data_IF_741453844633
#
_entry.id   IF_741453844633
#
_cell.length_a   1.000
_cell.length_b   1.000
_cell.length_c   1.000
_cell.angle_alpha   90.00
_cell.angle_beta   90.00
_cell.angle_gamma   90.00
#
_symmetry.space_group_name_H-M   'P 1'
#
loop_
_entity.id
_entity.type
_entity.pdbx_description
1 polymer ?
#
# COMPACT_ATOMS: atom_id res chain seq x y z
N UNK A 1 8.29 -25.67 19.52
CA UNK A 1 8.66 -24.59 19.20
C UNK A 1 9.86 -24.30 18.83
N UNK A 2 10.82 -24.54 19.63
CA UNK A 2 12.28 -24.95 18.90
C UNK A 2 12.40 -25.09 17.57
N UNK A 3 12.03 -26.46 16.84
CA UNK A 3 12.02 -26.86 15.66
C UNK A 3 11.32 -25.94 14.72
N UNK A 4 10.23 -24.51 14.78
CA UNK A 4 9.68 -23.88 14.37
C UNK A 4 10.32 -22.42 14.25
N UNK A 5 11.31 -22.40 14.77
CA UNK A 5 13.19 -21.21 14.69
C UNK A 5 14.11 -21.49 13.95
N UNK A 6 14.21 -23.15 13.61
CA UNK A 6 15.43 -23.15 12.98
C UNK A 6 15.53 -22.05 11.47
N UNK A 7 16.81 -22.13 11.36
CA UNK A 7 16.95 -20.76 10.08
C UNK A 7 16.12 -19.58 10.10
N UNK A 8 15.78 -19.05 11.39
CA UNK A 8 14.98 -17.85 11.47
C UNK A 8 16.35 -17.20 12.31
N UNK A 9 16.92 -16.27 11.85
CA UNK A 9 17.97 -15.20 12.98
C UNK A 9 17.58 -14.28 13.00
N UNK A 10 16.46 -13.89 12.88
CA UNK A 10 15.77 -12.71 13.74
C UNK A 10 14.52 -12.83 14.88
N UNK A 11 14.26 -14.00 15.47
CA UNK A 11 13.85 -14.54 16.22
C UNK A 11 14.43 -15.35 17.16
N UNK A 12 14.52 -15.39 18.58
CA UNK A 12 14.99 -16.44 19.65
C UNK A 12 13.97 -16.78 20.81
N UNK A 13 13.95 -17.98 21.17
CA UNK A 13 13.06 -18.37 21.98
C UNK A 13 14.10 -19.06 23.42
N UNK A 14 13.94 -18.55 24.55
CA UNK A 14 14.67 -18.62 25.74
C UNK A 14 13.90 -18.67 26.76
N UNK A 15 14.25 -20.07 27.29
CA UNK A 15 13.56 -20.57 28.84
C UNK A 15 14.26 -19.38 29.76
N UNK A 16 13.36 -18.75 30.87
CA UNK A 16 14.20 -18.21 32.09
C UNK A 16 12.96 -18.51 33.59
N UNK A 17 13.59 -19.36 33.74
CA UNK A 17 12.88 -19.83 34.85
C UNK A 17 11.50 -20.68 34.26
N UNK A 18 10.13 -20.57 34.91
CA UNK A 18 9.25 -21.20 34.75
C UNK A 18 8.79 -20.26 33.41
N UNK A 19 9.33 -19.15 32.86
CA UNK A 19 8.52 -18.63 31.97
C UNK A 19 9.43 -18.73 30.35
N UNK A 20 8.95 -18.70 29.11
CA UNK A 20 9.29 -18.73 28.04
C UNK A 20 9.54 -17.17 27.57
N UNK A 21 10.57 -16.44 26.88
CA UNK A 21 10.35 -15.72 26.20
C UNK A 21 10.63 -15.79 24.62
N UNK A 22 9.69 -14.82 24.17
CA UNK A 22 9.74 -14.92 22.22
C UNK A 22 10.66 -13.89 22.45
N UNK A 23 11.96 -13.33 21.62
CA UNK A 23 12.38 -12.31 21.12
C UNK A 23 12.17 -12.00 19.82
N UNK A 24 11.62 -11.07 18.97
CA UNK A 24 11.70 -10.67 17.70
C UNK A 24 12.13 -9.74 17.47
N UNK A 25 13.35 -9.23 16.75
CA UNK A 25 14.30 -8.48 16.36
C UNK A 25 14.34 -8.53 15.02
N UNK A 26 14.16 -7.72 14.05
CA UNK A 26 14.50 -7.29 12.80
C UNK A 26 15.36 -6.19 12.50
N UNK A 27 16.62 -6.13 11.83
CA UNK A 27 17.80 -4.48 12.08
C UNK A 27 16.85 -3.99 11.06
N UNK A 28 17.16 -2.93 11.56
CA UNK A 28 16.12 -1.30 10.44
C UNK A 28 17.39 -1.32 9.64
N UNK A 29 16.71 -1.52 8.30
CA UNK A 29 16.89 -0.67 6.89
C UNK A 29 16.77 0.81 7.21
N UNK A 30 17.89 1.83 6.10
CA UNK A 30 17.31 2.59 6.86
C UNK A 30 16.36 3.87 7.05
N UNK A 31 16.77 4.91 7.66
CA UNK A 31 15.26 5.53 8.38
C UNK A 31 14.89 6.59 6.94
N UNK A 32 13.84 6.45 6.24
CA UNK A 32 13.30 6.85 5.03
C UNK A 32 12.76 8.38 5.91
N UNK A 33 12.42 9.76 5.74
CA UNK A 33 12.12 10.91 6.55
C UNK A 33 10.63 10.99 6.58
N UNK A 34 9.96 9.49 5.93
CA UNK A 34 8.77 9.16 6.72
C UNK A 34 8.28 8.09 7.59
N UNK A 35 9.25 8.11 8.85
CA UNK A 35 9.41 6.89 10.06
C UNK A 35 7.89 7.13 10.54
N UNK A 36 7.55 6.34 11.13
CA UNK A 36 6.05 5.95 11.67
C UNK A 36 6.60 6.26 13.29
N UNK A 37 6.24 7.17 14.07
CA UNK A 37 6.47 7.34 15.74
C UNK A 37 6.46 6.46 16.62
N UNK A 38 6.08 5.07 16.04
CA UNK A 38 6.22 3.86 16.62
C UNK A 38 4.50 3.77 17.26
N UNK A 39 3.53 5.00 17.51
CA UNK A 39 2.71 4.94 18.41
C UNK A 39 1.62 3.88 17.73
N UNK A 40 0.81 2.84 18.76
CA UNK A 40 -0.10 2.18 18.39
C UNK A 40 0.27 0.59 18.11
N UNK A 41 1.41 0.40 17.74
CA UNK A 41 2.47 -1.12 17.01
C UNK A 41 1.70 -2.05 18.37
N UNK A 42 2.45 -1.52 19.65
CA UNK A 42 2.68 -3.02 21.10
C UNK A 42 0.84 -2.75 21.44
N UNK A 43 0.28 -1.86 21.44
CA UNK A 43 -1.61 -2.04 21.60
C UNK A 43 -1.93 -2.99 20.39
N UNK A 44 -1.86 -2.92 19.09
CA UNK A 44 -2.21 -3.55 18.22
C UNK A 44 -1.72 -5.48 17.96
N UNK A 45 -0.48 -5.58 18.72
CA UNK A 45 0.17 -6.44 18.79
C UNK A 45 -0.03 -7.23 20.20
N UNK A 46 -0.61 -6.27 20.92
CA UNK A 46 -0.64 -7.06 23.03
C UNK A 46 -1.88 -8.56 23.00
N UNK A 47 -2.86 -8.46 21.67
CA UNK A 47 -3.56 -10.06 21.79
C UNK A 47 -2.35 -11.11 21.34
N UNK A 48 -1.38 -11.07 20.67
CA UNK A 48 -0.56 -12.23 20.54
C UNK A 48 -0.28 -13.15 21.74
N UNK A 49 -0.42 -12.11 22.82
CA UNK A 49 0.05 -13.03 24.07
C UNK A 49 -1.25 -14.11 24.41
N UNK A 50 -2.02 -13.48 24.27
CA UNK A 50 -3.55 -14.71 24.74
C UNK A 50 -3.58 -15.14 23.35
N UNK A 51 -3.98 -15.12 22.19
CA UNK A 51 -3.98 -15.99 20.84
C UNK A 51 -2.53 -17.01 21.25
N UNK A 52 -1.54 -16.68 21.31
CA UNK A 52 -0.54 -17.80 21.99
C UNK A 52 -0.86 -18.76 23.10
N UNK A 53 -1.56 -18.28 24.18
CA UNK A 53 -1.67 -19.20 25.22
C UNK A 53 -3.31 -19.97 24.92
N UNK A 54 -4.09 -19.30 23.96
CA UNK A 54 -4.94 -20.27 23.40
C UNK A 54 -4.41 -21.62 22.37
N UNK A 55 -3.00 -21.37 22.47
CA UNK A 55 -3.29 -22.25 21.22
C UNK A 55 -2.64 -21.76 19.99
N UNK A 56 -2.98 -20.67 19.35
CA UNK A 56 -2.78 -19.99 18.31
C UNK A 56 -1.16 -20.03 18.02
N UNK A 57 -0.79 -20.88 16.97
CA UNK A 57 0.41 -20.57 16.44
C UNK A 57 1.35 -19.78 15.09
N UNK A 58 0.00 -19.04 14.52
CA UNK A 58 0.22 -18.40 13.16
C UNK A 58 1.50 -17.36 13.47
N UNK A 59 1.57 -16.96 14.79
CA UNK A 59 2.87 -15.95 15.16
C UNK A 59 4.14 -16.86 14.48
N UNK A 60 4.42 -18.32 14.63
CA UNK A 60 5.28 -19.06 14.52
C UNK A 60 5.45 -18.81 12.41
N UNK A 61 4.23 -19.34 12.13
CA UNK A 61 4.27 -18.88 10.35
C UNK A 61 4.73 -17.89 10.30
N UNK A 62 4.41 -16.57 10.43
CA UNK A 62 4.73 -15.35 10.43
C UNK A 62 6.37 -14.99 10.03
N UNK A 63 6.74 -16.02 11.26
CA UNK A 63 8.63 -15.31 11.63
C UNK A 63 8.95 -16.42 10.18
N UNK A 64 8.55 -17.60 10.30
CA UNK A 64 8.97 -18.78 8.98
C UNK A 64 8.92 -17.55 7.53
N UNK A 65 7.36 -17.40 7.34
CA UNK A 65 7.43 -16.45 6.22
C UNK A 65 8.50 -15.28 5.71
N UNK A 66 9.16 -14.56 6.83
CA UNK A 66 9.59 -13.39 7.11
C UNK A 66 11.67 -13.92 6.58
N UNK A 67 11.72 -15.90 7.16
CA UNK A 67 12.99 -16.62 6.58
C UNK A 67 12.47 -16.90 5.07
N UNK A 68 11.22 -17.19 4.42
CA UNK A 68 11.06 -17.37 3.26
C UNK A 68 11.50 -16.24 2.37
N UNK A 69 10.86 -15.34 2.80
CA UNK A 69 11.62 -13.63 1.65
C UNK A 69 12.89 -13.26 2.38
N UNK A 70 13.29 -13.28 3.23
CA UNK A 70 15.13 -13.22 3.12
C UNK A 70 15.59 -14.38 2.57
N UNK A 71 15.38 -15.05 1.89
CA UNK A 71 15.88 -16.70 1.16
C UNK A 71 16.65 -17.35 2.29
N UNK A 72 16.30 -17.09 3.46
CA UNK A 72 17.37 -17.99 4.96
C UNK A 72 16.41 -19.21 4.51
N UNK A 73 15.42 -19.78 3.65
CA UNK A 73 14.87 -21.36 3.62
C UNK A 73 14.66 -21.50 1.95
N UNK A 74 15.25 -22.78 1.81
CA UNK A 74 15.16 -23.03 0.55
C UNK A 74 13.73 -23.51 -0.15
N UNK A 75 13.96 -23.51 -1.66
CA UNK A 75 12.38 -23.95 -2.16
C UNK A 75 11.59 -24.88 -2.14
N UNK A 76 12.40 -25.72 -1.27
CA UNK A 76 11.68 -27.13 -0.78
C UNK A 76 11.84 -27.30 0.58
N UNK A 77 11.92 -26.35 1.55
CA UNK A 77 10.97 -26.20 2.96
C UNK A 77 9.79 -26.40 2.85
N UNK A 78 9.38 -27.19 2.94
CA UNK A 78 7.95 -27.47 3.66
C UNK A 78 7.26 -26.63 4.71
N UNK A 79 6.13 -25.75 4.65
CA UNK A 79 5.11 -25.00 5.52
C UNK A 79 4.95 -25.29 6.47
N UNK A 80 5.22 -24.95 8.11
CA UNK A 80 5.10 -25.57 9.08
C UNK A 80 3.64 -25.45 9.70
N UNK A 81 2.82 -25.29 8.70
CA UNK A 81 1.33 -25.83 9.14
C UNK A 81 0.93 -25.69 7.64
N UNK A 82 -0.26 -26.61 7.67
CA UNK A 82 -1.21 -27.20 6.45
C UNK A 82 -2.23 -25.87 6.93
N UNK A 83 -2.04 -24.57 7.03
CA UNK A 83 -2.96 -23.57 6.59
C UNK A 83 -2.52 -22.25 7.53
N UNK A 84 -2.40 -21.27 7.04
CA UNK A 84 -2.39 -20.25 7.68
C UNK A 84 -3.63 -18.92 8.11
N UNK A 85 -4.35 -18.98 7.00
CA UNK A 85 -5.69 -18.19 6.90
C UNK A 85 -6.56 -18.68 8.64
N UNK A 86 -7.25 -17.39 8.82
CA UNK A 86 -7.69 -16.22 7.84
C UNK A 86 -6.81 -15.09 8.38
N UNK A 87 -6.18 -13.96 8.09
CA UNK A 87 -5.62 -13.34 8.17
C UNK A 87 -6.32 -12.28 9.35
N UNK A 88 -6.04 -12.59 10.42
CA UNK A 88 -6.38 -11.68 11.83
C UNK A 88 -6.01 -10.26 11.79
N UNK A 89 -6.75 -9.11 12.27
CA UNK A 89 -5.89 -7.70 12.57
C UNK A 89 -4.42 -7.62 13.09
N UNK A 90 -4.35 -8.86 14.37
CA UNK A 90 -3.00 -8.31 15.00
C UNK A 90 -2.08 -9.22 13.86
N UNK A 91 -2.59 -10.62 12.69
CA UNK A 91 -1.58 -11.24 12.32
C UNK A 91 -1.20 -10.26 11.31
N UNK A 92 -1.79 -9.24 10.51
CA UNK A 92 -1.69 -8.26 9.81
C UNK A 92 -0.77 -7.18 9.96
N UNK A 93 -0.95 -6.71 11.28
CA UNK A 93 0.19 -5.42 11.57
C UNK A 93 1.13 -6.13 12.03
N UNK A 94 0.83 -7.18 12.65
CA UNK A 94 2.79 -7.91 12.89
C UNK A 94 3.22 -7.65 11.15
N UNK A 95 2.62 -8.39 10.17
CA UNK A 95 3.36 -8.25 9.10
C UNK A 95 4.09 -7.07 8.64
N UNK A 96 3.09 -6.32 9.30
CA UNK A 96 3.28 -4.82 8.60
C UNK A 96 4.40 -3.90 9.40
N UNK A 97 4.25 -4.22 10.54
CA UNK A 97 5.38 -3.78 11.09
C UNK A 97 6.72 -4.28 11.22
N UNK A 98 7.04 -5.67 10.85
CA UNK A 98 8.26 -6.45 10.05
C UNK A 98 8.72 -6.57 8.77
N UNK A 99 7.95 -5.83 7.96
CA UNK A 99 7.94 -5.66 6.68
C UNK A 99 8.35 -7.12 5.99
N UNK A 100 7.07 -7.81 6.40
CA UNK A 100 7.24 -9.40 5.75
C UNK A 100 6.19 -8.82 4.39
N UNK A 101 6.52 -9.64 2.97
CA UNK A 101 5.96 -8.96 1.58
C UNK A 101 4.66 -9.07 1.87
N UNK A 102 3.69 -8.62 1.90
CA UNK A 102 2.05 -8.42 1.94
C UNK A 102 1.45 -9.55 0.42
N UNK A 103 2.54 -9.80 -0.08
CA UNK A 103 1.52 -10.77 -1.63
C UNK A 103 2.27 -11.90 -0.67
N UNK A 104 3.31 -12.09 0.00
CA UNK A 104 3.64 -13.95 0.48
C UNK A 104 2.32 -14.03 1.50
N UNK A 105 2.41 -13.23 2.56
CA UNK A 105 0.98 -13.44 3.54
C UNK A 105 0.29 -13.69 2.54
N UNK A 106 -0.26 -12.91 2.40
CA UNK A 106 -1.60 -12.96 1.18
C UNK A 106 -1.84 -15.03 0.41
N UNK A 107 -0.56 -14.93 -0.39
CA UNK A 107 -0.13 -16.67 -1.05
C UNK A 107 -0.50 -17.57 0.76
N UNK A 108 0.08 -17.26 1.74
CA UNK A 108 -0.06 -18.19 2.97
C UNK A 108 -1.76 -18.11 3.40
N UNK A 109 -2.29 -17.09 3.20
CA UNK A 109 -3.74 -16.81 3.84
C UNK A 109 -4.41 -17.63 2.94
N UNK A 110 -4.50 -17.86 1.50
CA UNK A 110 -5.61 -18.66 0.56
C UNK A 110 -5.62 -19.95 1.03
N UNK A 111 -4.97 -20.30 2.00
CA UNK A 111 -5.50 -21.86 2.73
C UNK A 111 -5.24 -21.16 3.82
N UNK A 112 -6.68 -22.12 4.41
CA UNK A 112 -7.16 -22.41 5.80
C UNK A 112 -7.51 -23.64 6.04
N UNK A 113 -6.73 -24.34 6.78
CA UNK A 113 -6.70 -25.93 7.16
C UNK A 113 -7.40 -25.11 9.25
N UNK A 114 -8.83 -25.60 8.96
CA UNK A 114 -9.70 -25.95 10.26
C UNK A 114 -8.61 -26.26 11.48
N UNK A 115 -8.15 -25.50 12.26
CA UNK A 115 -7.69 -26.03 13.28
C UNK A 115 -8.85 -27.23 13.74
N UNK A 116 -8.82 -28.74 14.29
CA UNK A 116 -9.10 -29.71 15.03
C UNK A 116 -9.83 -28.63 16.00
N UNK A 117 -11.41 -28.30 15.86
CA UNK A 117 -12.42 -27.81 16.60
C UNK A 117 -12.20 -28.97 17.84
N UNK A 118 -11.53 -28.59 19.04
CA UNK A 118 -11.94 -29.57 20.07
C UNK A 118 -13.00 -29.91 20.40
N UNK A 119 -13.96 -31.09 19.72
CA UNK A 119 -15.24 -31.52 20.45
C UNK A 119 -15.87 -31.24 21.33
N UNK A 120 -16.99 -30.22 21.81
CA UNK A 120 -17.35 -29.81 23.50
C UNK A 120 -17.32 -31.01 24.36
N UNK A 121 -17.47 -32.36 23.52
CA UNK A 121 -17.84 -33.65 24.00
C UNK A 121 -16.10 -34.31 24.49
N UNK A 122 -15.07 -34.20 23.63
CA UNK A 122 -14.26 -34.36 23.98
C UNK A 122 -13.16 -33.64 24.77
N UNK A 123 -13.56 -32.39 24.70
CA UNK A 123 -13.16 -31.60 26.33
C UNK A 123 -14.04 -31.92 27.45
N UNK A 124 -15.01 -32.28 27.32
CA UNK A 124 -16.04 -32.68 28.69
C UNK A 124 -15.19 -33.81 29.09
N UNK A 125 -14.75 -34.97 28.38
CA UNK A 125 -14.28 -36.36 28.57
C UNK A 125 -13.12 -36.17 29.27
N UNK A 126 -12.56 -34.87 28.85
CA UNK A 126 -11.17 -34.85 29.44
C UNK A 126 -11.36 -33.85 30.98
N UNK A 127 -11.95 -33.05 30.81
CA UNK A 127 -12.03 -32.42 32.11
C UNK A 127 -13.18 -32.99 33.23
N UNK A 128 -14.05 -34.49 32.51
CA UNK A 128 -14.16 -35.46 33.38
C UNK A 128 -13.14 -36.34 34.48
N UNK A 129 -12.47 -36.50 33.81
CA UNK A 129 -11.16 -37.41 33.97
C UNK A 129 -10.49 -36.66 34.89
N UNK A 130 -10.51 -35.53 34.92
CA UNK A 130 -9.11 -34.62 35.88
C UNK A 130 -9.86 -35.00 37.51
N UNK A 131 -9.08 -34.95 38.34
CA UNK A 131 -8.95 -35.04 39.89
C UNK A 131 -9.44 -33.68 40.78
N UNK A 132 -10.10 -34.26 41.59
CA UNK A 132 -10.83 -33.31 42.02
C UNK A 132 -10.34 -32.31 42.73
N UNK A 133 -9.12 -32.09 43.12
CA UNK A 133 -8.05 -31.22 42.92
C UNK A 133 -7.45 -30.50 42.48
N UNK A 134 -7.51 -31.04 40.96
CA UNK A 134 -7.44 -29.95 39.36
C UNK A 134 -8.13 -29.13 39.67
N UNK A 135 -9.44 -29.50 39.44
CA UNK A 135 -10.74 -29.16 39.20
C UNK A 135 -11.16 -27.57 40.55
N UNK A 136 -10.24 -28.15 41.50
CA UNK A 136 -10.71 -27.31 42.78
C UNK A 136 -10.29 -26.27 42.87
N UNK A 137 -8.23 -26.47 42.19
CA UNK A 137 -7.51 -25.71 42.07
C UNK A 137 -7.77 -24.52 40.53
N UNK A 138 -8.11 -25.04 40.04
CA UNK A 138 -9.14 -24.42 38.48
C UNK A 138 -10.29 -23.46 38.85
N UNK A 139 -11.02 -24.05 39.75
CA UNK A 139 -12.20 -23.37 39.86
C UNK A 139 -11.92 -21.92 40.90
N UNK A 140 -10.80 -22.38 41.57
CA UNK A 140 -10.37 -21.48 42.88
C UNK A 140 -9.56 -20.26 42.34
N UNK A 141 -8.49 -20.34 41.08
CA UNK A 141 -8.31 -19.30 40.39
C UNK A 141 -8.74 -18.54 39.27
N UNK A 142 -10.15 -19.12 39.11
CA UNK A 142 -10.97 -18.26 38.29
C UNK A 142 -11.73 -17.67 39.31
N UNK A 143 -12.29 -18.28 40.62
CA UNK A 143 -12.89 -17.43 41.21
C UNK A 143 -11.87 -15.85 41.87
N UNK A 144 -10.71 -16.15 42.34
CA UNK A 144 -9.44 -15.19 41.80
C UNK A 144 -9.44 -14.09 40.94
N UNK A 145 -9.75 -14.45 40.08
CA UNK A 145 -10.05 -13.90 38.60
C UNK A 145 -8.73 -13.77 37.77
N UNK A 146 -7.67 -14.82 38.15
CA UNK A 146 -6.45 -14.80 37.53
C UNK A 146 -6.85 -14.71 36.07
N UNK A 147 -6.01 -14.75 35.49
CA UNK A 147 -6.27 -13.58 33.59
C UNK A 147 -5.42 -15.14 33.14
N UNK A 148 -6.37 -15.42 32.06
CA UNK A 148 -5.97 -16.09 31.20
C UNK A 148 -6.32 -17.79 31.42
N UNK A 149 -6.84 -18.19 32.63
CA UNK A 149 -7.40 -19.60 33.01
C UNK A 149 -8.22 -20.22 31.66
N UNK A 150 -8.77 -19.91 31.23
CA UNK A 150 -9.47 -20.23 30.25
C UNK A 150 -8.62 -20.71 28.51
N UNK A 151 -7.41 -19.45 28.83
CA UNK A 151 -6.46 -20.74 27.75
C UNK A 151 -5.89 -21.59 28.38
N UNK A 152 -5.33 -21.35 29.32
CA UNK A 152 -5.09 -22.82 29.98
C UNK A 152 -5.33 -23.97 30.25
N UNK A 153 -6.85 -23.62 30.71
CA UNK A 153 -7.65 -25.03 30.96
C UNK A 153 -7.39 -25.63 28.66
N UNK A 154 -7.75 -25.00 27.99
CA UNK A 154 -8.04 -24.94 26.69
C UNK A 154 -6.54 -26.29 26.17
N UNK A 155 -5.54 -25.40 26.48
CA UNK A 155 -4.52 -26.01 26.56
C UNK A 155 -4.06 -27.46 27.22
N UNK A 156 -4.65 -27.64 28.34
CA UNK A 156 -5.09 -28.81 28.97
C UNK A 156 -5.34 -29.72 28.22
N UNK A 157 -6.19 -29.42 28.06
CA UNK A 157 -7.49 -30.43 27.41
C UNK A 157 -6.47 -30.72 25.53
N UNK A 158 -5.81 -29.88 25.21
CA UNK A 158 -5.56 -30.14 23.83
C UNK A 158 -4.04 -31.08 24.33
N UNK A 159 -3.51 -30.52 25.57
CA UNK A 159 -2.31 -31.77 26.00
C UNK A 159 -2.66 -32.78 26.09
N UNK A 160 -4.43 -33.37 26.97
CA UNK A 160 -4.50 -34.68 26.99
C UNK A 160 -4.88 -35.28 25.87
N UNK A 161 -5.48 -34.66 24.95
CA UNK A 161 -5.53 -35.54 23.44
C UNK A 161 -5.05 -35.74 22.65
N UNK A 162 -3.71 -34.79 23.08
CA UNK A 162 -2.17 -35.38 22.20
C UNK A 162 -2.52 -34.43 20.79
N UNK A 163 -3.65 -33.19 20.44
CA UNK A 163 -3.17 -32.55 19.72
C UNK A 163 -2.56 -31.62 19.48
N UNK A 164 -1.36 -31.99 20.46
CA UNK A 164 -0.30 -30.64 20.72
C UNK A 164 0.41 -30.28 19.46
N UNK A 165 0.35 -31.10 18.02
CA UNK A 165 1.72 -30.80 17.20
C UNK A 165 1.09 -31.30 15.51
N UNK A 166 -0.54 -31.11 15.65
CA UNK A 166 -1.10 -32.45 14.34
C UNK A 166 -0.98 -31.27 13.22
N UNK A 167 -1.25 -30.05 13.48
CA UNK A 167 -1.25 -28.86 12.72
C UNK A 167 0.19 -28.28 12.25
N UNK A 168 1.16 -28.99 12.86
CA UNK A 168 2.38 -28.28 13.00
C UNK A 168 3.07 -29.04 12.26
N UNK A 169 3.04 -29.65 10.76
CA UNK A 169 3.60 -30.49 10.14
C UNK A 169 2.49 -31.33 9.23
N UNK A 170 1.56 -30.59 8.92
CA UNK A 170 0.45 -31.00 7.80
C UNK A 170 0.46 -30.23 6.55
N UNK A 171 1.68 -29.46 6.75
CA UNK A 171 1.99 -28.29 5.24
C UNK A 171 2.54 -29.50 4.39
N UNK A 172 1.34 -28.72 2.87
CA UNK A 172 1.94 -29.58 2.17
C UNK A 172 2.66 -28.60 0.94
N UNK A 173 2.60 -27.34 1.16
CA UNK A 173 3.48 -26.65 0.14
C UNK A 173 4.87 -26.15 0.43
N UNK A 174 5.11 -26.45 -0.31
CA UNK A 174 6.81 -25.80 -0.46
C UNK A 174 6.90 -23.97 -0.07
N UNK A 175 7.97 -23.74 0.29
CA UNK A 175 8.43 -22.31 0.14
C UNK A 175 8.62 -21.84 -1.32
N UNK A 176 9.04 -22.80 -1.82
CA UNK A 176 9.39 -21.97 -3.67
C UNK A 176 7.87 -21.98 -4.27
N UNK A 177 6.49 -22.84 -3.22
CA UNK A 177 5.37 -22.83 -4.04
C UNK A 177 4.45 -21.18 -3.51
N UNK A 178 4.83 -20.84 -2.48
CA UNK A 178 4.42 -19.84 -1.84
C UNK A 178 5.11 -18.74 -2.48
N UNK A 179 6.61 -18.14 -2.90
CA UNK A 179 6.94 -17.62 -3.46
C UNK A 179 6.68 -17.35 -4.87
N UNK A 180 6.13 -18.42 -5.48
CA UNK A 180 5.48 -18.27 -7.14
C UNK A 180 4.60 -18.02 -6.86
N UNK A 181 3.12 -18.45 -5.60
CA UNK A 181 1.86 -17.91 -5.63
C UNK A 181 2.15 -16.49 -5.18
N UNK A 182 3.00 -16.19 -4.12
CA UNK A 182 2.78 -14.32 -4.22
C UNK A 182 3.31 -13.35 -5.50
N UNK A 183 4.08 -14.01 -5.77
CA UNK A 183 4.40 -13.66 -7.77
C UNK A 183 3.53 -12.87 -8.42
N UNK A 184 2.67 -14.30 -8.64
CA UNK A 184 1.34 -14.45 -9.19
C UNK A 184 0.33 -13.44 -8.66
N UNK A 185 0.60 -13.02 -7.27
CA UNK A 185 -0.64 -11.64 -6.95
C UNK A 185 -0.19 -10.74 -7.29
N UNK A 186 1.42 -10.20 -7.07
CA UNK A 186 1.76 -9.30 -7.45
C UNK A 186 1.49 -8.84 -8.92
N UNK A 187 2.28 -9.59 -9.68
CA UNK A 187 1.74 -9.30 -11.40
C UNK A 187 0.35 -9.42 -11.36
N UNK A 188 -0.60 -9.62 -11.02
CA UNK A 188 -2.37 -9.41 -10.80
C UNK A 188 -2.39 -7.88 -10.58
N UNK A 189 -1.90 -7.50 -9.59
CA UNK A 189 -2.38 -6.20 -8.75
C UNK A 189 -1.23 -5.14 -9.57
N UNK A 190 -0.05 -5.64 -10.05
CA UNK A 190 0.58 -4.61 -11.22
C UNK A 190 -0.55 -4.40 -12.38
N UNK A 191 -0.95 -5.42 -13.14
CA UNK A 191 -1.88 -5.39 -14.27
C UNK A 191 -2.87 -4.67 -13.76
N UNK A 192 -4.00 -4.42 -12.49
CA UNK A 192 -4.70 -3.66 -12.57
C UNK A 192 -4.29 -2.72 -12.16
N UNK A 193 -3.31 -1.77 -11.54
CA UNK A 193 -2.34 -0.75 -11.28
C UNK A 193 -2.36 -0.45 -12.67
N UNK A 194 -1.75 -0.37 -13.82
CA UNK A 194 -1.37 -0.46 -15.10
C UNK A 194 -2.40 -0.32 -16.01
N UNK A 195 -3.64 -1.11 -15.83
CA UNK A 195 -4.64 -0.63 -16.64
C UNK A 195 -5.44 0.75 -16.21
N UNK A 196 -5.33 0.68 -14.64
CA UNK A 196 -6.55 2.01 -14.23
C UNK A 196 -5.67 2.72 -14.55
N UNK A 197 -4.10 3.09 -14.45
CA UNK A 197 -3.21 4.56 -14.60
C UNK A 197 -3.38 4.68 -16.24
N UNK A 198 -3.34 3.67 -17.38
CA UNK A 198 -3.55 4.03 -18.95
C UNK A 198 -4.74 4.57 -18.83
N UNK A 199 -6.09 4.07 -18.30
CA UNK A 199 -7.58 4.72 -18.40
C UNK A 199 -7.46 6.04 -17.93
N UNK A 200 -6.42 6.42 -16.89
CA UNK A 200 -6.76 7.75 -16.32
C UNK A 200 -6.00 8.60 -17.17
N UNK A 201 -4.86 8.02 -17.38
CA UNK A 201 -3.91 8.73 -18.73
C UNK A 201 -4.76 9.65 -19.92
N UNK A 202 -5.65 8.72 -20.06
CA UNK A 202 -6.68 7.97 -21.65
C UNK A 202 -7.38 9.81 -21.39
N UNK A 203 -8.27 9.08 -20.36
CA UNK A 203 -9.26 10.54 -19.93
C UNK A 203 -8.33 11.72 -19.83
N UNK A 204 -7.42 11.93 -19.02
CA UNK A 204 -6.63 13.28 -18.93
C UNK A 204 -6.22 13.68 -20.32
N UNK A 205 -5.88 12.22 -21.13
CA UNK A 205 -5.81 13.61 -22.81
C UNK A 205 -6.46 13.66 -23.62
N UNK A 206 -7.74 12.93 -23.62
CA UNK A 206 -8.99 13.21 -23.84
C UNK A 206 -9.60 14.79 -23.59
N UNK A 207 -9.60 14.92 -22.38
CA UNK A 207 -9.92 16.12 -21.80
C UNK A 207 -9.33 17.33 -21.97
N UNK A 208 -8.05 17.00 -22.06
CA UNK A 208 -6.68 18.09 -22.21
C UNK A 208 -7.03 18.39 -23.45
N UNK A 209 -7.46 17.83 -24.77
CA UNK A 209 -7.71 17.98 -26.20
C UNK A 209 -8.99 18.70 -26.39
N UNK A 210 -10.61 18.04 -25.84
CA UNK A 210 -11.82 18.78 -25.41
C UNK A 210 -11.16 20.13 -25.09
N UNK A 211 -10.68 20.87 -23.83
CA UNK A 211 -10.16 21.52 -23.54
C UNK A 211 -9.55 23.13 -24.35
N UNK A 212 -8.68 22.47 -25.41
CA UNK A 212 -7.40 22.84 -25.79
C UNK A 212 -8.54 23.40 -27.30
N UNK A 213 -9.56 22.47 -27.75
CA UNK A 213 -10.58 22.61 -28.58
C UNK A 213 -11.15 23.83 -28.50
N UNK A 214 -12.11 23.72 -27.05
CA UNK A 214 -13.25 24.57 -26.56
C UNK A 214 -12.25 25.83 -26.56
N UNK A 215 -11.38 26.17 -25.57
CA UNK A 215 -10.71 27.37 -25.58
C UNK A 215 -10.11 27.87 -27.16
N UNK A 216 -9.78 27.18 -28.22
CA UNK A 216 -9.89 27.80 -29.57
C UNK A 216 -11.20 28.18 -29.86
N UNK A 217 -12.16 27.69 -30.01
CA UNK A 217 -13.50 28.24 -30.02
C UNK A 217 -13.96 29.18 -29.42
N UNK A 218 -13.68 29.30 -28.16
CA UNK A 218 -13.74 30.68 -27.22
C UNK A 218 -13.02 31.41 -27.37
N UNK A 219 -11.90 31.55 -27.85
CA UNK A 219 -11.08 32.47 -28.49
C UNK A 219 -11.31 33.28 -29.93
N UNK A 220 -11.92 32.18 -30.96
CA UNK A 220 -12.40 32.37 -31.98
C UNK A 220 -13.82 33.17 -31.99
N UNK A 221 -14.42 32.78 -31.38
CA UNK A 221 -15.95 33.25 -31.09
C UNK A 221 -16.12 34.35 -30.59
N UNK A 222 -14.72 35.11 -29.76
CA UNK A 222 -14.71 36.64 -29.18
C UNK A 222 -14.39 37.35 -30.57
N UNK A 223 -13.61 36.71 -31.45
CA UNK A 223 -13.32 37.88 -32.62
C UNK A 223 -12.60 39.09 -32.55
N UNK A 224 -13.44 40.14 -32.88
CA UNK A 224 -13.09 41.53 -32.65
C UNK A 224 -12.49 41.57 -30.87
N UNK A 225 -13.27 41.32 -29.84
CA UNK A 225 -13.43 41.42 -28.55
C UNK A 225 -12.03 41.11 -28.17
N UNK A 226 -11.51 39.84 -28.81
CA UNK A 226 -10.12 39.32 -28.34
C UNK A 226 -8.75 40.42 -28.86
N UNK A 227 -8.98 41.22 -29.73
CA UNK A 227 -8.31 41.79 -30.49
C UNK A 227 -8.36 43.38 -29.41
N UNK A 228 -9.61 44.21 -29.11
CA UNK A 228 -9.64 44.82 -28.31
C UNK A 228 -8.71 44.99 -26.90
N UNK A 229 -9.09 43.66 -26.35
CA UNK A 229 -8.65 43.13 -24.80
C UNK A 229 -6.66 43.28 -25.21
N UNK A 230 -6.42 43.11 -26.62
CA UNK A 230 -4.87 42.38 -26.85
C UNK A 230 -4.52 44.75 -26.75
N UNK A 231 -5.10 45.14 -27.39
CA UNK A 231 -4.65 46.66 -27.16
C UNK A 231 -4.72 47.33 -25.72
N UNK A 232 -5.83 46.67 -25.21
CA UNK A 232 -6.24 47.02 -23.68
C UNK A 232 -5.12 46.84 -22.89
N UNK A 233 -4.95 45.55 -23.00
CA UNK A 233 -3.21 45.16 -21.87
C UNK A 233 -2.16 46.13 -22.51
N UNK A 234 -1.75 46.16 -23.94
CA UNK A 234 -0.85 46.88 -24.13
C UNK A 234 -0.81 48.22 -23.83
N UNK A 235 -2.14 48.83 -23.97
CA UNK A 235 -2.15 50.32 -23.16
C UNK A 235 -2.20 50.34 -21.33
N UNK A 236 -2.28 49.34 -20.78
CA UNK A 236 -1.77 48.98 -19.36
C UNK A 236 -0.13 49.82 -19.11
N UNK A 237 0.48 49.43 -19.91
CA UNK A 237 2.11 50.10 -20.24
C UNK A 237 2.64 49.50 -18.69
N UNK A 238 2.30 48.00 -18.43
CA UNK A 238 2.94 47.11 -17.46
C UNK A 238 3.77 45.51 -17.83
N UNK A 239 4.38 45.00 -17.34
CA UNK A 239 4.77 43.38 -17.80
C UNK A 239 3.70 42.89 -17.70
N UNK A 240 3.09 42.45 -16.80
CA UNK A 240 1.91 41.72 -16.79
C UNK A 240 1.08 42.10 -18.27
N UNK A 241 0.63 43.04 -17.86
CA UNK A 241 0.17 43.51 -19.40
C UNK A 241 0.27 43.08 -21.04
N UNK A 242 1.50 42.93 -20.72
CA UNK A 242 2.73 42.78 -22.11
C UNK A 242 2.60 40.79 -22.41
N UNK A 243 2.99 40.58 -20.98
CA UNK A 243 2.79 39.27 -21.15
C UNK A 243 1.51 38.42 -21.34
N UNK A 244 0.64 38.73 -20.79
CA UNK A 244 -1.10 38.66 -21.29
C UNK A 244 -1.53 38.89 -22.15
N UNK A 245 -1.15 40.05 -22.97
CA UNK A 245 -1.17 40.78 -24.79
C UNK A 245 -0.44 39.73 -25.40
N UNK A 246 0.93 39.43 -25.11
CA UNK A 246 1.68 38.92 -26.03
C UNK A 246 0.72 37.06 -26.36
N UNK A 247 0.34 36.63 -24.82
CA UNK A 247 -0.43 35.06 -25.13
C UNK A 247 -1.54 35.59 -25.80
N UNK A 248 -2.55 36.28 -25.68
CA UNK A 248 -3.61 36.42 -26.36
C UNK A 248 -3.54 36.23 -28.35
N UNK A 249 -2.02 37.12 -28.58
CA UNK A 249 -2.59 37.25 -29.81
C UNK A 249 -1.46 35.74 -30.39
N UNK A 250 -0.69 34.77 -29.51
CA UNK A 250 -0.46 33.56 -29.78
C UNK A 250 -1.92 32.61 -30.14
N UNK A 251 -2.53 33.14 -28.89
CA UNK A 251 -3.85 32.09 -28.95
C UNK A 251 -4.46 32.64 -30.23
N UNK A 252 -4.64 33.96 -30.67
CA UNK A 252 -5.05 34.61 -32.24
C UNK A 252 -4.70 33.50 -32.99
N UNK A 253 -3.24 33.74 -33.55
CA UNK A 253 -2.73 32.82 -34.20
C UNK A 253 -2.78 31.70 -34.18
N UNK A 254 -3.25 30.83 -33.29
CA UNK A 254 -2.98 29.59 -33.31
C UNK A 254 -4.86 29.40 -33.91
N UNK A 255 -5.27 30.29 -33.72
CA UNK A 255 -6.74 29.95 -34.39
C UNK A 255 -6.88 30.11 -35.58
N UNK A 256 -6.13 31.38 -36.19
CA UNK A 256 -5.93 31.44 -37.45
C UNK A 256 -5.07 30.53 -38.32
N UNK A 257 -4.46 29.89 -37.55
CA UNK A 257 -3.72 28.86 -38.87
C UNK A 257 -4.79 27.72 -38.56
N UNK A 258 -5.69 27.60 -37.63
CA UNK A 258 -6.68 26.05 -37.81
C UNK A 258 -7.72 26.67 -38.71
N UNK A 259 -8.40 27.49 -38.65
CA UNK A 259 -9.23 28.57 -39.50
C UNK A 259 -8.67 28.38 -40.95
N UNK A 260 -7.24 28.74 -41.11
CA UNK A 260 -6.67 29.52 -42.79
C UNK A 260 -6.94 30.64 -42.81
N UNK A 261 -7.32 31.56 -41.80
CA UNK A 261 -7.29 33.09 -41.75
C UNK A 261 -5.92 33.85 -41.69
N UNK A 262 -4.69 32.90 -41.39
CA UNK A 262 -3.13 33.10 -41.00
C UNK A 262 -2.99 34.74 -41.86
N UNK A 263 -3.79 35.06 -42.89
CA UNK A 263 -3.03 36.34 -43.83
C UNK A 263 -4.31 37.32 -43.41
N UNK A 264 -5.11 37.70 -42.89
CA UNK A 264 -5.98 38.38 -41.85
C UNK A 264 -5.14 38.63 -40.91
N UNK A 265 -4.99 37.63 -39.68
CA UNK A 265 -3.90 37.58 -38.81
C UNK A 265 -3.15 38.54 -38.87
N UNK A 266 -1.94 38.27 -40.12
CA UNK A 266 -1.31 39.02 -39.87
C UNK A 266 -1.50 40.18 -40.51
N UNK A 267 -2.27 40.63 -41.39
CA UNK A 267 -2.27 42.26 -41.39
C UNK A 267 -2.83 42.73 -39.99
N UNK A 268 -3.93 42.24 -39.31
CA UNK A 268 -4.12 42.94 -37.74
C UNK A 268 -2.99 43.22 -37.12
N UNK A 269 -1.80 41.84 -37.17
CA UNK A 269 -1.17 42.01 -36.29
C UNK A 269 -0.04 43.29 -36.64
N UNK A 270 0.17 43.66 -38.05
CA UNK A 270 0.79 44.57 -38.32
C UNK A 270 0.76 45.93 -37.77
N UNK A 271 -1.25 46.13 -38.25
CA UNK A 271 -1.56 47.34 -37.90
C UNK A 271 -1.39 48.06 -36.11
N UNK A 272 -1.69 46.81 -35.40
CA UNK A 272 -1.45 46.83 -34.03
C UNK A 272 0.37 47.26 -33.66
N UNK A 273 1.18 46.44 -34.57
CA UNK A 273 2.58 46.72 -34.25
C UNK A 273 3.18 48.36 -34.88
N UNK A 274 2.42 48.95 -35.68
CA UNK A 274 2.74 49.99 -36.49
C UNK A 274 2.00 51.01 -35.10
N UNK A 275 0.56 50.80 -34.38
CA UNK A 275 0.45 51.86 -33.67
C UNK A 275 1.06 51.93 -32.47
N UNK A 276 0.97 50.85 -31.52
CA UNK A 276 2.88 50.93 -30.57
C UNK A 276 4.15 50.51 -30.82
N UNK A 277 4.46 50.99 -31.79
CA UNK A 277 6.20 50.97 -32.50
C UNK A 277 6.64 52.11 -31.48
N UNK A 278 6.12 52.72 -30.76
CA UNK A 278 6.72 53.20 -29.75
C UNK A 278 6.79 53.08 -28.67
N UNK A 279 6.44 51.75 -28.59
CA UNK A 279 6.75 50.75 -26.50
C UNK A 279 7.49 49.61 -27.29
N UNK A 280 8.65 49.91 -26.85
CA UNK A 280 9.37 49.21 -27.35
C UNK A 280 9.64 47.95 -26.68
N UNK A 281 9.67 48.35 -24.96
CA UNK A 281 9.68 46.88 -24.22
C UNK A 281 8.70 45.84 -24.53
N UNK A 282 7.63 46.57 -25.02
CA UNK A 282 6.30 45.43 -26.12
C UNK A 282 6.57 44.47 -27.29
N UNK A 283 7.24 45.59 -28.12
CA UNK A 283 7.68 44.43 -29.44
C UNK A 283 8.90 43.75 -28.88
N UNK A 284 9.75 44.21 -28.17
CA UNK A 284 11.02 42.98 -27.70
C UNK A 284 10.28 41.90 -27.07
N UNK A 285 9.67 41.82 -26.28
CA UNK A 285 8.59 40.84 -25.55
C UNK A 285 7.79 39.83 -26.68
N UNK A 286 7.54 40.47 -27.86
CA UNK A 286 6.98 40.02 -28.84
C UNK A 286 7.65 39.38 -29.52
N UNK A 287 8.85 39.87 -29.69
CA UNK A 287 9.80 39.00 -30.58
C UNK A 287 10.48 37.83 -29.42
N UNK A 288 10.90 37.68 -28.52
CA UNK A 288 11.13 36.40 -27.40
C UNK A 288 10.13 35.64 -27.21
N UNK A 289 8.98 36.15 -27.32
CA UNK A 289 7.80 34.46 -27.29
C UNK A 289 7.98 34.04 -28.07
N UNK A 290 7.62 34.76 -29.48
CA UNK A 290 7.51 33.99 -30.93
C UNK A 290 8.55 32.96 -30.86
N UNK A 291 9.89 33.02 -30.25
CA UNK A 291 11.10 32.28 -30.50
C UNK A 291 11.22 31.25 -29.28
N UNK A 292 10.76 31.46 -28.02
CA UNK A 292 10.70 30.88 -26.89
C UNK A 292 9.45 29.55 -27.01
N UNK A 293 8.31 29.31 -27.97
CA UNK A 293 7.15 28.68 -28.02
C UNK A 293 6.86 27.45 -29.61
N UNK A 294 8.14 27.67 -30.30
CA UNK A 294 8.68 27.59 -31.47
C UNK A 294 9.87 26.05 -31.33
N UNK A 295 9.99 26.37 -30.27
CA UNK A 295 10.81 24.97 -29.62
C UNK A 295 10.02 23.48 -28.83
N UNK A 296 9.03 23.78 -28.28
CA UNK A 296 7.77 22.74 -27.50
C UNK A 296 7.21 22.48 -28.94
#
# INVERSE_FOLDING_TARGET
>A
MKPLLLGIDWATLQAAGDTLILDIARDEVELDEDWDDGSGWLAALAPFRADLLAGDLRLFYLLWLGAVESDGLGDDEIEPMGGFGPLTGALGTFAEFFGIDPDLVEAAADHHEAAPATSPDAARAVIAAMTDREKTDLLTRLFDGEPHISAELRALVRTRLGVHYAGLSSGTRTAGELRSRARAIRLARDRVKAEKAAADRRRQAEDTEKARIAWIEAVARRGEGAWQEVEAEIERRNAAGYDKAASLLFDLRTTAEIRGTLAEFGQRLHGIRERHARKERFIERLTTMGESRQSL
#
